data_IF_796400184053
#
_entry.id   IF_796400184053
#
_cell.length_a   1.000
_cell.length_b   1.000
_cell.length_c   1.000
_cell.angle_alpha   90.00
_cell.angle_beta   90.00
_cell.angle_gamma   90.00
#
_symmetry.space_group_name_H-M   'P 1'
#
loop_
_entity.id
_entity.type
_entity.pdbx_description
1 polymer ?
#
# COMPACT_ATOMS: atom_id res chain seq x y z
N UNK A 1 -38.11 6.88 -21.50
CA UNK A 1 -37.79 6.19 -22.45
C UNK A 1 -36.80 7.57 -23.53
N UNK A 2 -35.63 6.77 -24.02
CA UNK A 2 -34.62 7.18 -25.08
C UNK A 2 -35.43 7.59 -26.72
N UNK A 3 -34.99 8.92 -26.83
CA UNK A 3 -35.46 9.58 -27.89
C UNK A 3 -35.46 8.73 -29.46
N UNK A 4 -34.34 7.78 -28.96
CA UNK A 4 -34.28 6.56 -30.24
C UNK A 4 -35.03 5.60 -30.31
N UNK A 5 -35.60 5.06 -29.15
CA UNK A 5 -36.50 3.76 -28.73
C UNK A 5 -37.96 4.51 -29.42
N UNK A 6 -38.36 5.86 -29.18
CA UNK A 6 -39.47 6.33 -29.82
C UNK A 6 -39.19 6.85 -31.69
N UNK A 7 -38.00 6.92 -32.13
CA UNK A 7 -37.61 7.13 -32.99
C UNK A 7 -38.02 5.77 -33.87
N UNK A 8 -38.01 4.81 -33.56
CA UNK A 8 -37.50 2.93 -34.29
C UNK A 8 -35.92 2.75 -34.22
N UNK A 9 -35.21 3.20 -34.11
CA UNK A 9 -33.89 3.95 -34.10
C UNK A 9 -33.62 2.77 -33.45
N UNK A 10 -33.89 1.41 -33.21
CA UNK A 10 -33.53 0.27 -32.39
C UNK A 10 -31.94 -0.11 -32.09
N UNK A 11 -31.09 -0.24 -33.36
CA UNK A 11 -29.91 -0.64 -33.60
C UNK A 11 -28.90 0.64 -32.15
N UNK A 12 -29.28 1.61 -32.53
CA UNK A 12 -28.76 3.08 -31.85
C UNK A 12 -29.50 2.76 -30.19
N UNK A 13 -30.29 2.59 -29.60
CA UNK A 13 -30.97 2.08 -28.58
C UNK A 13 -29.95 1.00 -27.61
N UNK A 14 -29.77 0.18 -28.63
CA UNK A 14 -29.49 -1.42 -28.01
C UNK A 14 -27.84 -1.02 -27.96
N UNK A 15 -26.90 -0.23 -29.02
CA UNK A 15 -25.90 0.00 -28.83
C UNK A 15 -25.34 0.54 -27.40
N UNK A 16 -26.40 2.22 -27.11
CA UNK A 16 -26.58 2.62 -26.17
C UNK A 16 -26.62 2.03 -24.75
N UNK A 17 -27.53 1.15 -24.47
CA UNK A 17 -27.95 0.54 -23.74
C UNK A 17 -26.44 -0.83 -23.22
N UNK A 18 -25.88 -1.50 -24.33
CA UNK A 18 -25.05 -2.58 -24.11
C UNK A 18 -23.63 -1.87 -23.44
N UNK A 19 -23.62 -0.43 -24.05
CA UNK A 19 -22.27 0.79 -23.57
C UNK A 19 -22.66 0.50 -21.75
N UNK A 20 -23.91 0.73 -21.12
CA UNK A 20 -24.40 1.17 -19.93
C UNK A 20 -24.05 -0.60 -19.68
N UNK A 21 -24.64 -1.57 -20.29
CA UNK A 21 -24.15 -3.12 -19.33
C UNK A 21 -23.37 -3.08 -19.55
N UNK A 22 -22.04 -3.07 -20.13
CA UNK A 22 -20.81 -3.61 -20.22
C UNK A 22 -20.16 -2.72 -19.52
N UNK A 23 -20.39 -1.24 -19.31
CA UNK A 23 -19.84 -0.80 -18.16
C UNK A 23 -19.85 -1.41 -16.93
N UNK A 24 -21.08 -1.80 -16.42
CA UNK A 24 -21.16 -2.45 -14.74
C UNK A 24 -20.44 -4.01 -15.01
N UNK A 25 -20.18 -4.38 -15.88
CA UNK A 25 -20.10 -5.74 -15.91
C UNK A 25 -18.84 -5.43 -16.03
N UNK A 26 -18.44 -4.63 -16.92
CA UNK A 26 -16.39 -4.37 -16.68
C UNK A 26 -16.06 -3.97 -14.75
N UNK A 27 -16.82 -3.19 -13.96
CA UNK A 27 -16.69 -2.66 -12.85
C UNK A 27 -16.85 -3.91 -11.82
N UNK A 28 -17.72 -4.63 -12.11
CA UNK A 28 -18.28 -5.78 -11.40
C UNK A 28 -17.26 -7.07 -11.30
N UNK A 29 -16.65 -7.05 -12.37
CA UNK A 29 -15.14 -7.95 -12.88
C UNK A 29 -14.25 -7.69 -12.33
N UNK A 30 -13.85 -6.19 -12.41
CA UNK A 30 -12.84 -5.95 -11.67
C UNK A 30 -13.02 -5.80 -9.95
N UNK A 31 -14.25 -5.44 -9.55
CA UNK A 31 -14.27 -5.79 -8.01
C UNK A 31 -13.58 -7.05 -7.31
N UNK A 32 -14.17 -7.35 -8.11
CA UNK A 32 -14.46 -9.31 -7.44
C UNK A 32 -12.97 -9.63 -7.02
N UNK A 33 -11.56 -9.23 -7.77
CA UNK A 33 -10.44 -9.90 -7.12
C UNK A 33 -10.42 -8.76 -6.13
N UNK A 34 -10.13 -7.31 -5.68
CA UNK A 34 -10.29 -6.93 -5.25
C UNK A 34 -10.72 -7.48 -3.64
N UNK A 35 -11.95 -7.50 -3.55
CA UNK A 35 -13.42 -7.73 -2.45
C UNK A 35 -12.24 -9.22 -1.93
N UNK A 36 -12.21 -10.08 -2.79
CA UNK A 36 -11.66 -11.32 -2.51
C UNK A 36 -10.30 -11.56 -2.04
N UNK A 37 -9.66 -10.67 -2.39
CA UNK A 37 -8.03 -10.69 -1.39
C UNK A 37 -7.95 -9.92 -0.85
N UNK A 38 -9.14 -8.65 0.24
CA UNK A 38 -9.07 -7.43 1.08
C UNK A 38 -10.24 -8.16 2.15
N UNK A 39 -11.15 -9.15 1.94
CA UNK A 39 -11.98 -9.51 3.30
C UNK A 39 -12.03 -10.95 3.25
N UNK A 40 -11.56 -11.50 1.85
CA UNK A 40 -11.53 -13.49 1.68
C UNK A 40 -12.49 -13.63 1.01
N UNK A 41 -12.36 -14.74 0.57
CA UNK A 41 -13.33 -15.36 -0.20
C UNK A 41 -14.45 -15.79 0.66
N UNK A 42 -14.59 -16.22 1.46
CA UNK A 42 -15.56 -16.60 2.49
C UNK A 42 -16.30 -15.27 3.25
N UNK A 43 -15.97 -14.28 2.98
CA UNK A 43 -16.57 -13.25 3.66
C UNK A 43 -17.98 -13.02 3.35
N UNK A 44 -18.59 -12.70 4.07
CA UNK A 44 -20.18 -12.58 3.76
C UNK A 44 -20.11 -11.65 3.03
N UNK A 45 -19.35 -10.39 2.91
CA UNK A 45 -19.14 -9.40 1.93
C UNK A 45 -18.93 -9.61 0.47
N UNK A 46 -18.06 -10.33 0.53
CA UNK A 46 -17.76 -10.68 -0.88
C UNK A 46 -18.69 -11.17 -1.69
N UNK A 47 -19.56 -12.97 -0.96
CA UNK A 47 -20.17 -13.26 -1.85
C UNK A 47 -21.69 -12.87 -2.04
N UNK A 48 -21.84 -11.85 -1.01
CA UNK A 48 -23.32 -10.71 -1.14
C UNK A 48 -22.71 -10.12 -2.85
N UNK A 49 -21.53 -9.08 -2.79
CA UNK A 49 -21.55 -8.60 -3.58
C UNK A 49 -21.07 -9.64 -5.25
N UNK A 50 -20.69 -10.99 -4.98
CA UNK A 50 -20.55 -12.14 -6.27
C UNK A 50 -22.29 -12.43 -6.68
N UNK A 51 -22.90 -12.32 -5.59
CA UNK A 51 -24.48 -12.50 -6.48
C UNK A 51 -25.19 -11.65 -6.75
N UNK A 52 -25.30 -10.35 -5.85
CA UNK A 52 -26.07 -9.46 -5.67
C UNK A 52 -25.35 -8.12 -6.29
N UNK A 53 -23.92 -8.31 -6.68
CA UNK A 53 -23.34 -6.91 -7.01
C UNK A 53 -24.03 -6.76 -8.58
N UNK A 54 -24.44 -7.12 -9.72
CA UNK A 54 -24.39 -7.11 -11.44
C UNK A 54 -26.06 -7.34 -11.22
N UNK A 55 -27.13 -6.51 -11.60
CA UNK A 55 -27.05 -5.14 -11.72
C UNK A 55 -26.87 -4.16 -10.30
N UNK A 56 -27.72 -4.71 -9.11
CA UNK A 56 -28.46 -4.20 -8.16
C UNK A 56 -27.56 -3.82 -6.94
N UNK A 57 -26.26 -4.63 -6.67
CA UNK A 57 -25.25 -3.85 -6.09
C UNK A 57 -24.47 -2.95 -6.57
N UNK A 58 -24.74 -2.66 -8.14
CA UNK A 58 -23.57 -1.50 -8.66
C UNK A 58 -24.56 -0.10 -8.22
N UNK A 59 -25.75 -0.55 -8.49
CA UNK A 59 -26.71 0.81 -8.57
C UNK A 59 -27.24 0.88 -7.01
N UNK A 60 -27.04 0.02 -6.11
CA UNK A 60 -26.98 0.61 -4.79
C UNK A 60 -25.47 1.44 -3.94
N UNK A 61 -23.99 0.94 -4.77
CA UNK A 61 -23.20 1.68 -4.35
C UNK A 61 -23.28 3.38 -5.36
N UNK A 62 -23.75 3.47 -6.50
CA UNK A 62 -24.04 4.41 -6.90
C UNK A 62 -25.19 5.64 -6.16
N UNK A 63 -25.65 4.80 -5.90
CA UNK A 63 -26.86 5.67 -4.85
C UNK A 63 -25.98 6.44 -3.52
N UNK A 64 -25.84 5.37 -2.91
CA UNK A 64 -24.09 5.28 -1.57
C UNK A 64 -23.41 7.03 -2.22
N UNK A 65 -22.46 6.87 -3.32
CA UNK A 65 -21.89 7.79 -4.03
C UNK A 65 -22.60 8.97 -4.18
N UNK A 66 -23.57 8.83 -4.76
CA UNK A 66 -24.68 10.60 -5.01
C UNK A 66 -25.09 11.17 -3.27
N UNK A 67 -24.89 10.30 -2.79
CA UNK A 67 -25.10 10.83 -1.30
C UNK A 67 -23.85 11.95 -0.72
N UNK A 68 -22.57 11.45 -0.99
CA UNK A 68 -21.52 12.08 -0.96
C UNK A 68 -21.23 13.76 -1.07
N UNK A 69 -21.84 14.33 -1.67
CA UNK A 69 -22.15 15.61 -1.93
C UNK A 69 -22.65 16.50 -1.13
N UNK A 70 -23.89 15.84 -0.95
CA UNK A 70 -24.69 16.21 0.79
C UNK A 70 -23.95 15.94 1.68
N UNK A 71 -22.61 15.65 1.79
CA UNK A 71 -22.00 14.93 3.33
C UNK A 71 -23.12 14.02 4.43
N UNK A 72 -23.73 13.52 3.52
CA UNK A 72 -24.83 12.34 4.32
C UNK A 72 -23.71 10.85 4.39
N UNK A 73 -23.30 11.15 3.40
CA UNK A 73 -22.09 9.61 3.64
C UNK A 73 -21.64 9.05 5.15
N UNK A 74 -21.09 9.79 6.18
CA UNK A 74 -20.48 9.63 7.08
C UNK A 74 -22.28 9.46 8.05
N UNK A 75 -22.76 9.89 8.01
CA UNK A 75 -24.22 9.78 9.03
C UNK A 75 -25.18 8.18 8.45
N UNK A 76 -25.04 7.99 7.21
CA UNK A 76 -25.67 6.87 6.64
C UNK A 76 -25.56 5.25 7.77
N UNK A 77 -25.92 4.62 8.45
CA UNK A 77 -25.66 3.73 9.11
C UNK A 77 -25.02 2.80 7.92
N UNK A 78 -23.84 1.89 7.96
CA UNK A 78 -22.93 1.10 6.96
C UNK A 78 -21.91 0.19 7.71
N UNK A 79 -21.84 -1.06 7.46
CA UNK A 79 -20.80 -1.48 7.85
C UNK A 79 -19.26 -0.98 7.64
N UNK A 80 -18.28 -1.46 8.45
CA UNK A 80 -17.01 -0.94 7.94
C UNK A 80 -16.67 -0.94 6.78
N UNK A 81 -16.22 -2.30 6.29
CA UNK A 81 -15.98 -3.02 5.01
C UNK A 81 -16.79 -2.10 3.88
N UNK A 82 -17.64 -1.74 4.02
CA UNK A 82 -18.63 -0.88 2.96
C UNK A 82 -18.14 0.29 3.09
N UNK A 83 -17.44 1.20 4.07
CA UNK A 83 -17.44 2.34 4.04
C UNK A 83 -15.81 2.71 3.80
N UNK A 84 -15.33 1.47 3.77
CA UNK A 84 -13.64 1.66 3.48
C UNK A 84 -13.46 1.35 1.42
N UNK A 85 -14.68 0.46 1.27
CA UNK A 85 -14.68 -0.14 0.37
C UNK A 85 -15.71 1.26 -0.90
N UNK A 86 -16.26 1.95 -0.78
CA UNK A 86 -17.33 3.09 -0.98
C UNK A 86 -16.51 3.90 -1.86
N UNK A 87 -14.99 4.60 -1.57
CA UNK A 87 -14.49 5.45 -1.90
C UNK A 87 -13.36 4.32 -3.73
N UNK A 88 -12.78 3.69 -3.01
CA UNK A 88 -12.61 2.75 -3.89
C UNK A 88 -13.25 2.29 -5.37
N UNK A 89 -14.63 1.82 -4.96
CA UNK A 89 -15.44 1.68 -5.95
C UNK A 89 -15.42 3.17 -6.96
N UNK A 90 -15.87 4.19 -6.32
CA UNK A 90 -15.85 5.27 -7.15
C UNK A 90 -14.89 5.29 -7.69
N UNK A 91 -13.58 5.43 -7.61
CA UNK A 91 -12.58 6.20 -7.84
C UNK A 91 -12.97 4.76 -9.17
N UNK A 92 -12.52 3.67 -9.36
CA UNK A 92 -12.84 2.84 -10.26
C UNK A 92 -14.25 3.25 -11.51
N UNK A 93 -15.16 3.60 -10.43
CA UNK A 93 -16.58 3.66 -11.24
C UNK A 93 -16.37 4.76 -12.19
N UNK A 94 -15.91 5.81 -11.75
CA UNK A 94 -15.86 7.28 -12.42
C UNK A 94 -14.79 7.20 -13.93
N UNK A 95 -13.67 6.15 -13.29
CA UNK A 95 -13.01 5.71 -14.77
C UNK A 95 -13.49 4.93 -15.87
N UNK A 96 -14.44 4.20 -15.42
CA UNK A 96 -15.09 2.99 -16.17
C UNK A 96 -16.09 4.10 -16.83
N UNK A 97 -16.85 4.89 -16.01
CA UNK A 97 -17.74 5.71 -16.70
C UNK A 97 -17.27 6.17 -17.77
N UNK A 98 -16.54 7.34 -17.60
CA UNK A 98 -15.48 7.74 -18.96
C UNK A 98 -15.27 7.28 -20.07
N UNK A 99 -14.22 6.14 -19.62
CA UNK A 99 -14.14 4.99 -20.54
C UNK A 99 -14.78 4.38 -21.54
N UNK A 100 -15.33 3.75 -20.70
CA UNK A 100 -16.69 2.72 -21.65
C UNK A 100 -17.98 2.92 -21.92
N UNK A 101 -18.94 4.14 -21.45
CA UNK A 101 -19.81 4.67 -21.52
C UNK A 101 -19.95 5.93 -21.87
N UNK A 102 -19.44 7.17 -21.39
CA UNK A 102 -19.52 8.57 -21.73
C UNK A 102 -18.61 9.07 -23.44
N UNK A 103 -17.36 8.29 -23.46
CA UNK A 103 -16.47 8.85 -24.32
C UNK A 103 -17.51 7.82 -25.86
N UNK A 104 -17.53 6.94 -26.00
CA UNK A 104 -18.09 6.00 -26.60
C UNK A 104 -19.11 6.58 -27.22
N UNK A 105 -20.39 6.73 -26.20
CA UNK A 105 -21.67 7.31 -26.14
C UNK A 105 -21.29 8.75 -26.83
N UNK A 106 -20.98 9.87 -26.53
CA UNK A 106 -20.28 10.31 -27.20
C UNK A 106 -19.95 10.97 -28.88
N UNK A 107 -19.26 9.99 -28.72
CA UNK A 107 -18.66 9.81 -30.60
C UNK A 107 -19.81 9.73 -31.20
N UNK A 108 -20.39 8.55 -30.87
CA UNK A 108 -21.62 7.88 -31.00
C UNK A 108 -22.74 8.94 -32.04
N UNK A 109 -22.96 9.71 -30.66
CA UNK A 109 -23.99 10.86 -30.42
C UNK A 109 -23.71 11.89 -31.60
N UNK A 110 -22.13 12.08 -31.56
CA UNK A 110 -21.73 13.05 -32.88
C UNK A 110 -21.92 12.66 -34.32
N UNK A 111 -21.85 11.34 -34.05
CA UNK A 111 -21.56 10.73 -35.75
C UNK A 111 -23.02 10.61 -36.24
N UNK A 112 -24.00 10.10 -35.33
CA UNK A 112 -25.40 10.35 -35.48
C UNK A 112 -26.10 11.71 -35.99
N UNK A 113 -25.75 12.54 -34.84
CA UNK A 113 -25.64 13.67 -35.33
C UNK A 113 -25.10 14.60 -36.98
N UNK A 114 -24.62 14.16 -37.20
CA UNK A 114 -23.82 14.41 -38.33
C UNK A 114 -24.30 13.82 -39.61
N UNK A 115 -24.61 12.17 -39.66
CA UNK A 115 -25.12 11.16 -40.50
C UNK A 115 -26.38 11.87 -41.08
N UNK A 116 -27.31 11.80 -40.13
CA UNK A 116 -28.71 12.45 -40.08
C UNK A 116 -28.91 13.64 -40.38
N UNK A 117 -28.15 14.82 -40.27
CA UNK A 117 -27.93 16.04 -40.50
C UNK A 117 -27.60 16.09 -42.07
N UNK A 118 -26.73 15.11 -42.59
CA UNK A 118 -26.16 15.15 -43.80
C UNK A 118 -27.30 14.59 -45.09
N UNK A 119 -27.66 14.05 -44.57
CA UNK A 119 -29.27 12.41 -45.30
C UNK A 119 -30.03 13.90 -45.42
N UNK A 120 -30.35 14.47 -44.39
CA UNK A 120 -31.99 15.23 -44.55
C UNK A 120 -31.42 16.87 -45.41
N UNK A 121 -29.96 16.92 -45.81
CA UNK A 121 -29.54 17.98 -46.39
C UNK A 121 -29.21 17.92 -47.47
N UNK A 122 -28.60 16.37 -48.23
CA UNK A 122 -28.98 15.87 -49.15
C UNK A 122 -30.27 15.70 -49.81
N UNK A 123 -31.34 15.66 -49.24
CA UNK A 123 -32.76 15.17 -49.91
C UNK A 123 -32.95 13.83 -49.78
N UNK A 124 -31.97 12.95 -49.28
CA UNK A 124 -31.94 11.34 -49.22
C UNK A 124 -32.59 10.79 -47.80
N UNK A 125 -33.28 11.45 -47.41
CA UNK A 125 -33.82 11.07 -45.59
C UNK A 125 -34.15 9.43 -45.36
N UNK A 126 -33.66 8.35 -44.26
CA UNK A 126 -34.74 7.42 -44.03
C UNK A 126 -35.43 7.41 -43.32
N UNK A 127 -36.90 6.23 -43.64
CA UNK A 127 -37.82 6.85 -42.99
C UNK A 127 -37.11 7.16 -41.10
N UNK A 128 -36.07 6.77 -40.27
CA UNK A 128 -35.51 6.40 -39.28
C UNK A 128 -35.16 7.84 -39.21
N UNK A 129 -34.45 8.86 -40.33
CA UNK A 129 -33.72 9.78 -40.38
C UNK A 129 -34.66 11.00 -40.22
N UNK A 130 -36.18 10.73 -40.68
CA UNK A 130 -37.33 11.66 -40.61
C UNK A 130 -37.89 11.68 -39.11
N UNK A 131 -38.19 10.14 -39.03
CA UNK A 131 -38.84 10.03 -37.60
C UNK A 131 -37.73 10.56 -36.25
N UNK A 132 -36.30 10.69 -36.19
CA UNK A 132 -35.68 11.35 -35.63
C UNK A 132 -35.55 12.51 -35.68
N UNK A 133 -35.75 13.13 -36.65
CA UNK A 133 -36.05 14.89 -37.19
C UNK A 133 -36.93 14.89 -36.66
N UNK A 134 -38.46 14.37 -36.27
CA UNK A 134 -39.80 14.45 -35.90
C UNK A 134 -40.23 14.16 -34.82
N UNK A 135 -39.54 13.11 -34.25
CA UNK A 135 -39.67 12.87 -33.25
C UNK A 135 -40.01 13.16 -32.15
N UNK A 136 -41.73 13.57 -31.59
CA UNK A 136 -41.87 14.84 -30.58
C UNK A 136 -41.13 16.39 -30.96
N UNK A 137 -41.62 16.80 -31.95
CA UNK A 137 -41.84 17.95 -32.44
C UNK A 137 -40.71 19.11 -33.09
N UNK A 138 -39.37 18.22 -33.48
CA UNK A 138 -38.34 18.70 -34.33
C UNK A 138 -37.30 19.00 -33.74
N UNK A 139 -37.08 18.26 -32.07
CA UNK A 139 -35.76 18.88 -31.13
C UNK A 139 -34.84 18.06 -31.35
N UNK A 140 -34.92 16.94 -31.63
CA UNK A 140 -33.90 15.96 -32.11
C UNK A 140 -32.13 16.83 -32.50
N UNK A 141 -32.18 18.21 -33.70
CA UNK A 141 -31.06 18.53 -33.67
C UNK A 141 -31.14 19.72 -32.38
N UNK A 142 -31.75 20.01 -32.01
CA UNK A 142 -31.57 21.05 -30.76
C UNK A 142 -31.51 20.83 -29.56
N UNK A 143 -31.74 19.09 -29.29
CA UNK A 143 -31.13 18.62 -27.95
C UNK A 143 -30.14 17.55 -28.09
N UNK A 144 -29.78 16.94 -29.36
CA UNK A 144 -28.08 16.12 -29.31
C UNK A 144 -26.97 17.24 -29.00
N UNK A 145 -26.79 18.13 -29.72
CA UNK A 145 -26.02 19.09 -29.24
C UNK A 145 -26.08 19.80 -27.98
N UNK A 146 -27.01 19.90 -27.54
CA UNK A 146 -27.56 20.10 -25.70
C UNK A 146 -26.49 18.77 -24.68
N UNK A 147 -26.90 17.23 -25.61
CA UNK A 147 -26.98 16.32 -24.60
C UNK A 147 -25.11 15.90 -24.67
N UNK A 148 -24.54 16.48 -25.90
CA UNK A 148 -23.30 16.21 -26.13
C UNK A 148 -22.10 17.43 -25.80
N UNK A 149 -22.74 18.51 -25.60
CA UNK A 149 -22.27 19.53 -24.50
C UNK A 149 -22.02 19.08 -23.41
N UNK A 150 -23.27 18.75 -22.80
CA UNK A 150 -23.37 18.48 -21.22
C UNK A 150 -22.40 17.18 -20.89
N UNK A 151 -22.22 16.06 -21.86
CA UNK A 151 -21.10 14.95 -21.70
C UNK A 151 -19.94 15.51 -21.68
N UNK A 152 -19.66 16.78 -22.83
CA UNK A 152 -18.47 16.88 -22.98
C UNK A 152 -18.04 17.57 -21.99
N UNK A 153 -18.84 18.20 -20.97
CA UNK A 153 -18.49 19.15 -20.21
C UNK A 153 -18.33 18.40 -18.71
N UNK A 154 -18.63 17.51 -18.54
CA UNK A 154 -18.83 16.22 -17.57
C UNK A 154 -17.47 15.74 -17.30
N UNK A 155 -17.07 15.02 -18.90
CA UNK A 155 -15.62 14.49 -19.07
C UNK A 155 -14.66 15.03 -18.73
N UNK A 156 -14.62 16.31 -19.27
CA UNK A 156 -13.86 17.67 -18.82
C UNK A 156 -13.50 17.87 -17.66
N UNK A 157 -14.71 18.28 -16.64
CA UNK A 157 -14.62 18.29 -15.32
C UNK A 157 -13.86 16.64 -14.83
N UNK A 158 -14.51 16.10 -15.17
CA UNK A 158 -13.73 14.74 -14.59
C UNK A 158 -12.43 14.26 -15.23
N UNK A 159 -11.84 15.09 -16.25
CA UNK A 159 -10.55 14.85 -16.82
C UNK A 159 -9.55 15.92 -15.45
N UNK A 160 -10.48 17.41 -15.74
CA UNK A 160 -9.27 18.24 -14.29
C UNK A 160 -9.38 17.81 -13.34
N UNK A 161 -10.25 16.66 -13.07
CA UNK A 161 -10.05 16.31 -11.69
C UNK A 161 -8.76 15.35 -11.67
N UNK A 162 -8.95 14.29 -12.05
CA UNK A 162 -8.15 13.49 -12.65
C UNK A 162 -6.72 14.38 -12.31
N UNK A 163 -6.07 15.23 -13.33
CA UNK A 163 -5.02 15.97 -13.50
C UNK A 163 -4.90 16.45 -12.61
N UNK A 164 -5.65 17.30 -11.31
CA UNK A 164 -4.64 18.01 -10.26
C UNK A 164 -5.09 16.74 -8.88
N UNK A 165 -5.28 15.41 -8.75
CA UNK A 165 -5.34 14.76 -8.40
C UNK A 165 -3.45 14.04 -8.57
N UNK A 166 -3.33 13.92 -10.01
CA UNK A 166 -2.03 13.55 -10.23
C UNK A 166 -0.82 14.49 -10.00
N UNK A 167 -1.01 15.78 -10.28
CA UNK A 167 -0.30 16.72 -10.03
C UNK A 167 -0.21 16.73 -8.42
N UNK A 168 -0.91 16.04 -7.46
CA UNK A 168 -0.86 16.56 -5.94
C UNK A 168 -0.64 15.25 -5.19
N UNK A 169 -0.22 14.27 -6.23
CA UNK A 169 0.39 13.18 -5.83
C UNK A 169 1.92 13.23 -6.51
N UNK A 170 1.60 14.05 -7.34
CA UNK A 170 3.16 14.65 -7.74
C UNK A 170 3.62 12.75 -9.23
N UNK A 171 2.66 12.69 -9.69
CA UNK A 171 2.40 11.47 -10.53
C UNK A 171 2.20 11.57 -11.76
N UNK A 172 2.76 10.84 -12.87
CA UNK A 172 1.86 11.10 -14.33
C UNK A 172 0.23 10.79 -14.58
N UNK A 173 -0.47 11.39 -15.25
CA UNK A 173 -1.63 11.61 -15.35
C UNK A 173 -1.81 9.72 -15.59
N UNK A 174 -1.06 9.10 -16.63
CA UNK A 174 -1.58 8.05 -16.88
C UNK A 174 -1.27 6.95 -16.01
N UNK A 175 -0.68 7.37 -15.18
CA UNK A 175 -0.29 6.44 -13.88
C UNK A 175 -1.05 6.40 -12.47
N UNK A 176 -1.47 7.85 -12.43
CA UNK A 176 -3.21 7.70 -11.57
C UNK A 176 -4.34 7.32 -12.47
N UNK A 177 -4.50 7.18 -13.75
CA UNK A 177 -5.41 6.56 -14.57
C UNK A 177 -5.13 5.13 -14.05
N UNK A 178 -3.95 4.38 -14.08
CA UNK A 178 -4.25 3.21 -14.09
C UNK A 178 -4.32 2.81 -12.46
N UNK A 179 -4.19 3.54 -11.50
CA UNK A 179 -4.26 3.54 -10.02
C UNK A 179 -5.74 3.58 -9.70
N UNK A 180 -6.70 4.62 -10.36
CA UNK A 180 -7.69 4.47 -10.41
C UNK A 180 -8.80 3.66 -10.78
N UNK A 181 -8.36 2.82 -12.22
CA UNK A 181 -8.65 1.46 -12.82
C UNK A 181 -8.79 0.70 -11.95
N UNK A 182 -7.09 0.50 -11.06
CA UNK A 182 -7.10 -0.36 -10.15
C UNK A 182 -7.63 -0.76 -8.54
N UNK A 183 -8.66 -1.15 -8.75
CA UNK A 183 -10.07 -0.88 -7.49
C UNK A 183 -8.77 -0.94 -6.09
N UNK A 184 -8.84 0.02 -5.28
CA UNK A 184 -8.08 0.27 -4.30
C UNK A 184 -6.87 0.61 -4.17
N UNK A 185 -6.24 1.17 -5.39
CA UNK A 185 -5.06 1.85 -5.29
C UNK A 185 -5.45 3.53 -5.45
N UNK A 186 -4.78 3.87 -5.10
CA UNK A 186 -4.80 5.75 -4.86
C UNK A 186 -5.30 5.84 -3.30
N UNK A 187 -4.99 6.67 -2.62
CA UNK A 187 -5.38 7.59 -1.79
C UNK A 187 -6.60 8.54 -2.15
N UNK A 188 -7.32 7.90 -0.30
CA UNK A 188 -8.55 8.15 -0.51
C UNK A 188 -8.71 9.52 -0.01
N UNK A 189 -7.83 10.56 -0.26
CA UNK A 189 -7.38 11.81 0.33
C UNK A 189 -9.24 12.54 0.55
N UNK A 190 -9.92 12.38 -0.45
CA UNK A 190 -11.00 13.21 0.26
C UNK A 190 -12.03 12.79 1.33
N UNK A 191 -12.24 11.45 1.20
CA UNK A 191 -12.63 10.18 2.49
C UNK A 191 -12.27 10.95 3.79
N UNK A 192 -11.16 10.54 4.12
CA UNK A 192 -10.32 11.02 4.61
C UNK A 192 -10.77 12.61 5.43
N UNK A 193 -10.35 13.45 4.90
CA UNK A 193 -10.68 14.80 4.90
C UNK A 193 -12.39 15.11 5.29
N UNK A 194 -13.06 14.72 4.41
CA UNK A 194 -14.45 14.19 4.56
C UNK A 194 -15.31 13.86 5.80
N UNK A 195 -14.50 13.00 6.62
CA UNK A 195 -14.54 12.10 7.91
C UNK A 195 -16.01 11.04 7.41
N UNK A 196 -15.35 10.44 6.17
CA UNK A 196 -16.15 9.52 5.58
C UNK A 196 -15.61 8.02 6.06
N UNK A 197 -14.57 8.08 6.89
CA UNK A 197 -13.82 6.64 6.95
C UNK A 197 -13.48 6.40 7.95
N UNK A 198 -14.10 5.63 9.16
CA UNK A 198 -12.97 5.28 10.43
C UNK A 198 -11.50 4.87 10.17
N UNK A 199 -11.47 3.70 9.37
CA UNK A 199 -9.91 2.99 9.26
C UNK A 199 -9.99 2.87 7.58
N UNK A 200 -8.21 3.12 7.50
CA UNK A 200 -7.86 2.42 5.99
C UNK A 200 -6.86 1.71 5.79
N UNK A 201 -6.95 0.84 4.91
CA UNK A 201 -5.43 0.00 4.42
C UNK A 201 -4.79 -0.02 3.00
N UNK A 202 -3.86 0.72 3.18
CA UNK A 202 -3.19 0.93 1.95
C UNK A 202 -2.91 -0.65 1.50
N UNK A 203 -3.20 -0.68 -0.14
CA UNK A 203 -2.83 -1.25 -1.23
C UNK A 203 -1.57 -1.31 -1.78
N UNK A 204 -1.04 0.03 -2.36
CA UNK A 204 -0.21 -0.29 -2.71
C UNK A 204 1.16 0.58 -2.36
N UNK A 205 2.44 0.36 -2.69
CA UNK A 205 3.61 1.73 -2.09
C UNK A 205 3.15 3.31 -2.82
N UNK A 206 3.26 3.97 -1.42
CA UNK A 206 2.80 5.70 -1.75
C UNK A 206 4.40 6.17 -1.69
N UNK A 207 4.19 7.01 -3.04
CA UNK A 207 5.53 7.69 -2.66
C UNK A 207 5.83 9.04 -2.31
N UNK A 208 7.04 9.76 -1.97
CA UNK A 208 6.76 10.53 -0.65
C UNK A 208 5.96 11.95 -0.51
N UNK A 209 5.94 11.80 -2.26
CA UNK A 209 4.90 13.29 -2.42
C UNK A 209 3.38 13.03 -2.13
N UNK A 210 3.16 11.53 -2.53
CA UNK A 210 1.72 11.13 -1.97
C UNK A 210 1.86 11.43 -0.31
N UNK A 211 2.85 10.96 0.47
CA UNK A 211 3.15 11.39 2.23
C UNK A 211 2.30 12.45 1.85
N UNK A 212 3.17 13.38 1.91
CA UNK A 212 2.53 14.72 2.14
C UNK A 212 1.08 15.41 1.60
N UNK A 213 0.33 14.66 0.68
CA UNK A 213 -0.88 14.60 0.62
C UNK A 213 -1.89 14.01 2.06
N UNK A 214 -1.05 12.73 1.77
CA UNK A 214 -1.85 12.18 2.98
C UNK A 214 -1.81 12.70 4.21
N UNK A 215 -0.42 13.05 4.71
CA UNK A 215 -0.63 13.65 5.98
C UNK A 215 -1.75 15.04 6.20
N UNK A 216 -1.80 15.96 4.94
CA UNK A 216 -2.60 16.84 4.41
C UNK A 216 -4.06 16.70 5.03
N UNK A 217 -4.31 15.54 4.29
CA UNK A 217 -5.47 14.99 4.56
C UNK A 217 -5.86 14.96 5.86
N UNK A 218 -5.19 13.87 6.91
CA UNK A 218 -4.72 13.64 7.93
C UNK A 218 -5.08 14.70 9.26
N UNK A 219 -4.59 16.18 8.74
CA UNK A 219 -4.40 16.80 9.65
C UNK A 219 -6.17 18.07 9.49
N UNK A 220 -6.71 17.61 8.66
CA UNK A 220 -8.28 17.64 8.17
C UNK A 220 -9.23 16.41 8.59
N UNK A 221 -8.41 15.82 8.98
CA UNK A 221 -9.59 14.40 9.39
C UNK A 221 -10.10 14.43 10.43
N UNK A 222 -11.77 14.06 11.00
CA UNK A 222 -12.27 13.82 12.54
C UNK A 222 -12.86 12.40 12.47
N UNK A 223 -12.51 11.45 11.74
CA UNK A 223 -12.97 10.30 12.30
C UNK A 223 -11.77 9.18 11.68
N UNK A 224 -11.21 9.34 11.01
CA UNK A 224 -10.27 7.69 10.66
C UNK A 224 -9.39 7.86 11.98
N UNK A 225 -9.76 6.44 12.49
CA UNK A 225 -8.90 6.34 13.67
C UNK A 225 -7.75 4.89 13.46
N UNK A 226 -8.39 3.98 12.59
CA UNK A 226 -6.94 3.15 12.15
C UNK A 226 -6.52 3.15 10.98
N UNK A 227 -5.46 3.26 10.91
CA UNK A 227 -4.52 3.50 9.80
C UNK A 227 -3.60 2.43 9.42
N UNK A 228 -3.43 1.55 8.26
CA UNK A 228 -2.29 0.36 8.09
C UNK A 228 -2.10 0.74 6.84
N UNK A 229 -0.86 0.71 7.09
CA UNK A 229 -0.02 0.86 6.04
C UNK A 229 0.98 -0.43 6.18
N UNK A 230 0.82 -1.49 6.33
CA UNK A 230 1.22 -2.50 6.06
C UNK A 230 2.16 -2.74 4.42
N UNK A 231 1.41 -2.40 3.92
CA UNK A 231 1.49 -2.62 2.32
C UNK A 231 2.41 -1.46 1.58
N UNK A 232 2.44 -0.39 1.84
CA UNK A 232 3.11 1.10 1.65
C UNK A 232 4.08 1.35 1.26
N UNK A 233 4.64 0.53 1.61
CA UNK A 233 6.40 0.49 1.34
C UNK A 233 7.44 1.28 2.00
N UNK A 234 7.34 1.45 3.08
CA UNK A 234 8.19 2.48 4.00
C UNK A 234 8.98 1.80 4.20
N UNK A 235 10.25 2.34 4.49
CA UNK A 235 11.34 1.95 5.26
C UNK A 235 11.47 2.57 6.72
N UNK A 236 12.21 2.30 7.64
CA UNK A 236 12.12 2.48 9.19
C UNK A 236 13.61 3.08 9.17
N UNK A 237 14.70 2.94 8.29
CA UNK A 237 15.62 3.51 8.78
C UNK A 237 16.26 3.62 7.20
N UNK A 238 17.02 4.90 6.84
CA UNK A 238 17.45 5.40 5.38
C UNK A 238 18.59 4.05 5.26
N UNK A 239 19.24 3.08 4.74
CA UNK A 239 19.80 2.04 4.72
C UNK A 239 21.30 3.45 4.31
N UNK A 240 22.69 3.00 5.18
CA UNK A 240 23.93 4.01 5.72
C UNK A 240 24.03 4.45 3.97
N UNK A 241 23.87 3.55 2.98
CA UNK A 241 24.14 4.01 1.50
C UNK A 241 23.37 4.82 0.15
N UNK A 242 22.06 4.77 0.50
CA UNK A 242 20.96 5.44 -0.09
C UNK A 242 20.81 6.82 -0.02
N UNK A 243 21.94 7.63 -0.59
CA UNK A 243 21.11 8.94 -0.82
C UNK A 243 20.15 9.19 -1.71
N UNK A 244 19.08 8.10 -2.26
CA UNK A 244 17.54 8.26 -3.09
C UNK A 244 17.17 8.42 -2.34
N UNK A 245 16.60 8.28 -1.32
CA UNK A 245 15.48 8.45 -0.18
C UNK A 245 16.11 9.53 0.80
N UNK A 246 15.74 11.27 0.99
CA UNK A 246 16.12 11.95 1.78
C UNK A 246 15.84 11.37 2.79
N UNK A 247 16.67 11.53 3.90
CA UNK A 247 16.78 11.36 5.24
C UNK A 247 15.64 12.27 5.87
N UNK A 248 15.60 13.14 5.38
CA UNK A 248 14.16 14.19 6.38
C UNK A 248 12.74 13.44 6.15
N UNK A 249 12.07 12.78 5.84
CA UNK A 249 10.60 12.04 4.89
C UNK A 249 9.87 10.94 5.74
N UNK A 250 10.37 10.36 6.73
CA UNK A 250 9.40 9.74 7.55
C UNK A 250 8.36 9.50 7.97
N UNK A 251 7.56 9.32 7.29
CA UNK A 251 5.86 9.56 7.50
C UNK A 251 5.59 10.20 9.24
N UNK A 252 6.42 9.42 10.20
CA UNK A 252 5.73 10.26 11.52
C UNK A 252 6.93 11.75 11.66
N UNK A 253 7.80 11.42 10.91
CA UNK A 253 8.61 12.80 10.92
C UNK A 253 7.57 14.20 10.18
N UNK A 254 6.91 13.40 9.06
CA UNK A 254 6.17 14.73 8.75
C UNK A 254 4.76 14.67 9.44
N UNK A 255 4.09 13.65 9.79
CA UNK A 255 3.08 13.50 11.14
C UNK A 255 3.30 14.45 12.35
N UNK A 256 4.31 14.36 12.69
CA UNK A 256 5.11 15.04 13.65
C UNK A 256 4.79 16.93 13.63
N UNK A 257 5.24 17.11 12.27
CA UNK A 257 5.26 18.41 11.83
C UNK A 257 3.75 19.19 12.36
N UNK A 258 2.80 18.18 11.47
CA UNK A 258 1.64 18.48 11.39
C UNK A 258 0.72 17.36 12.92
N UNK A 259 0.06 18.27 14.10
CA UNK A 259 -0.16 17.47 15.40
C UNK A 259 -1.02 17.08 15.13
N UNK A 260 -1.93 17.94 14.38
CA UNK A 260 -3.66 17.55 14.06
C UNK A 260 -3.91 15.84 13.18
N UNK A 261 -2.89 15.93 12.43
CA UNK A 261 -3.06 14.64 11.59
C UNK A 261 -2.97 13.35 12.96
N UNK A 262 -2.23 13.44 13.89
CA UNK A 262 -1.94 12.49 14.78
C UNK A 262 -3.51 12.49 16.17
N UNK A 263 -4.46 13.42 16.39
CA UNK A 263 -5.01 13.77 16.56
C UNK A 263 -5.96 13.01 16.92
N UNK A 264 -6.68 12.01 15.87
CA UNK A 264 -8.19 11.61 15.84
C UNK A 264 -7.40 9.85 15.60
N UNK A 265 -6.07 9.75 15.47
CA UNK A 265 -5.66 8.34 15.29
C UNK A 265 -5.44 7.85 16.50
N UNK A 266 -5.65 6.06 16.47
CA UNK A 266 -6.01 5.46 17.60
C UNK A 266 -4.95 4.22 17.74
N UNK A 267 -4.93 3.71 16.18
CA UNK A 267 -4.15 2.81 15.70
C UNK A 267 -3.45 3.00 14.41
N UNK A 268 -1.94 2.49 14.39
CA UNK A 268 -1.23 2.41 12.91
C UNK A 268 -1.03 1.04 13.45
N UNK A 269 -0.45 0.92 11.93
CA UNK A 269 0.06 -0.39 11.07
C UNK A 269 1.27 0.28 10.36
N UNK A 270 2.28 -0.61 10.47
CA UNK A 270 3.46 -0.07 9.27
C UNK A 270 4.43 -1.08 9.32
N UNK A 271 4.63 -1.32 8.02
CA UNK A 271 5.50 -3.08 7.25
C UNK A 271 6.77 -1.67 7.01
N UNK A 272 8.26 -2.92 6.96
CA UNK A 272 9.07 -2.53 6.40
C UNK A 272 9.01 -3.46 5.20
N UNK A 273 9.40 -3.08 4.22
CA UNK A 273 9.61 -4.07 2.65
C UNK A 273 10.96 -4.93 3.13
N UNK A 274 10.63 -6.21 3.23
CA UNK A 274 11.76 -7.09 3.13
C UNK A 274 12.62 -6.27 1.38
N UNK A 275 13.14 -6.36 1.66
CA UNK A 275 14.23 -5.83 0.88
C UNK A 275 14.54 -6.67 -0.25
N UNK A 276 14.02 -7.13 -1.59
CA UNK A 276 14.78 -7.30 -2.70
C UNK A 276 15.83 -7.74 -2.51
N UNK A 277 16.71 -6.40 -2.50
CA UNK A 277 18.11 -6.27 -2.12
C UNK A 277 19.07 -7.20 -1.71
N UNK A 278 17.96 -8.34 -0.94
CA UNK A 278 19.21 -8.62 -0.29
C UNK A 278 19.69 -9.92 -0.99
N UNK A 279 19.12 -10.69 -1.67
CA UNK A 279 19.82 -11.54 -2.59
C UNK A 279 20.81 -10.96 -3.79
N UNK A 280 20.28 -9.80 -4.61
CA UNK A 280 20.88 -8.63 -5.19
C UNK A 280 22.90 -8.23 -4.61
N UNK A 281 21.94 -7.71 -2.77
CA UNK A 281 23.71 -7.12 -2.30
C UNK A 281 24.50 -8.58 -1.94
N UNK A 282 24.13 -9.79 -1.33
CA UNK A 282 24.80 -10.84 -1.70
C UNK A 282 25.94 -11.33 -2.72
N UNK A 283 24.85 -11.43 -3.97
CA UNK A 283 25.14 -11.64 -4.81
C UNK A 283 26.08 -10.17 -5.69
N UNK A 284 25.95 -8.89 -5.28
CA UNK A 284 26.92 -8.32 -5.42
C UNK A 284 28.06 -8.33 -5.03
N UNK A 285 28.55 -8.81 -3.59
CA UNK A 285 29.17 -8.96 -2.79
C UNK A 285 30.18 -10.14 -3.14
N UNK A 286 29.32 -11.67 -3.30
CA UNK A 286 30.08 -12.49 -3.84
C UNK A 286 30.81 -12.17 -5.46
N UNK A 287 29.97 -11.64 -6.40
CA UNK A 287 30.43 -11.00 -7.26
C UNK A 287 31.41 -9.79 -7.55
N UNK A 288 31.73 -8.87 -6.04
CA UNK A 288 32.89 -8.09 -5.79
C UNK A 288 34.44 -9.24 -5.30
N UNK A 289 33.35 -10.03 -4.77
CA UNK A 289 34.85 -10.77 -4.08
C UNK A 289 35.58 -11.95 -5.60
N UNK A 290 34.79 -12.05 -6.40
CA UNK A 290 34.87 -12.76 -7.70
C UNK A 290 35.26 -11.80 -8.59
N UNK A 291 35.11 -10.71 -8.67
CA UNK A 291 35.72 -9.21 -9.57
C UNK A 291 37.37 -9.00 -9.43
N UNK A 292 37.98 -8.98 -8.46
CA UNK A 292 39.19 -9.36 -7.89
C UNK A 292 40.02 -10.63 -8.62
N UNK A 293 39.13 -11.54 -8.72
CA UNK A 293 39.68 -12.71 -9.49
C UNK A 293 39.04 -13.50 -10.72
N UNK A 294 38.98 -11.92 -11.74
CA UNK A 294 39.13 -12.42 -12.99
C UNK A 294 37.70 -13.06 -13.98
N UNK A 295 37.69 -13.28 -14.80
CA UNK A 295 36.48 -13.27 -15.13
C UNK A 295 35.72 -14.45 -15.81
N UNK A 296 36.65 -15.47 -15.23
CA UNK A 296 35.70 -16.89 -15.32
C UNK A 296 36.40 -17.05 -14.09
N UNK A 297 34.80 -17.91 -12.90
CA UNK A 297 35.11 -18.12 -11.88
C UNK A 297 35.42 -19.60 -11.82
N UNK A 298 36.85 -19.76 -11.73
CA UNK A 298 37.44 -21.22 -11.46
C UNK A 298 37.22 -21.77 -10.35
N UNK A 299 37.27 -23.04 -9.86
CA UNK A 299 37.51 -23.76 -8.88
C UNK A 299 38.08 -23.53 -8.00
N UNK A 300 39.09 -23.20 -8.07
CA UNK A 300 40.44 -22.39 -7.40
C UNK A 300 39.96 -20.86 -7.28
N UNK A 301 38.56 -20.54 -7.26
CA UNK A 301 38.83 -19.37 -6.91
C UNK A 301 37.48 -19.13 -5.48
N UNK A 302 36.44 -20.22 -6.18
CA UNK A 302 35.39 -20.56 -5.34
C UNK A 302 36.06 -21.26 -3.86
N UNK A 303 37.50 -21.68 -3.85
CA UNK A 303 38.21 -22.37 -3.07
C UNK A 303 38.81 -21.70 -2.04
N UNK A 304 38.76 -20.53 -2.48
CA UNK A 304 40.06 -19.27 -1.92
C UNK A 304 38.67 -18.86 -1.29
N UNK A 305 37.97 -18.53 -1.44
CA UNK A 305 36.54 -17.68 -1.08
C UNK A 305 35.65 -18.09 0.19
N UNK A 306 35.90 -19.84 0.08
CA UNK A 306 35.76 -20.75 0.96
C UNK A 306 36.70 -20.67 1.97
N UNK A 307 38.25 -21.15 1.64
CA UNK A 307 38.96 -20.37 2.76
C UNK A 307 38.82 -19.21 3.59
N UNK A 308 38.62 -17.94 2.54
CA UNK A 308 38.42 -16.65 3.36
C UNK A 308 37.37 -16.60 4.46
N UNK A 309 35.88 -17.44 3.96
CA UNK A 309 34.86 -17.21 4.95
C UNK A 309 35.16 -18.28 6.43
N UNK A 310 35.62 -19.69 6.18
CA UNK A 310 36.08 -20.37 7.03
C UNK A 310 37.44 -19.79 7.87
N UNK A 311 37.07 -19.18 8.79
CA UNK A 311 37.89 -18.42 9.55
C UNK A 311 38.96 -19.16 10.58
N UNK A 312 38.42 -20.88 10.85
CA UNK A 312 38.80 -21.69 11.70
C UNK A 312 39.53 -22.65 11.41
N UNK A 313 39.57 -22.60 9.85
CA UNK A 313 40.04 -23.46 9.12
C UNK A 313 39.56 -24.80 8.80
N UNK A 314 38.35 -25.17 9.57
CA UNK A 314 37.44 -26.54 10.02
C UNK A 314 37.51 -26.85 8.43
N UNK A 315 37.48 -26.45 7.52
CA UNK A 315 36.93 -27.08 6.39
C UNK A 315 35.20 -27.50 6.53
N UNK A 316 34.67 -26.89 6.86
CA UNK A 316 33.25 -26.67 6.63
C UNK A 316 32.78 -25.22 7.25
N UNK A 317 31.83 -24.79 6.67
CA UNK A 317 31.56 -23.01 7.42
C UNK A 317 30.01 -23.11 7.67
N UNK A 318 30.32 -22.70 9.21
CA UNK A 318 29.17 -22.33 10.15
C UNK A 318 28.10 -21.70 10.03
N UNK A 319 27.14 -21.45 10.27
CA UNK A 319 25.61 -20.71 10.09
C UNK A 319 26.55 -19.34 11.12
N UNK A 320 26.84 -19.45 12.04
CA UNK A 320 27.88 -18.38 12.51
C UNK A 320 29.13 -17.36 11.59
N UNK A 321 29.92 -18.34 10.93
CA UNK A 321 31.08 -17.55 10.15
C UNK A 321 30.33 -16.72 8.94
N UNK A 322 29.40 -17.84 8.36
CA UNK A 322 28.57 -16.90 7.04
C UNK A 322 27.91 -15.68 7.58
N UNK A 323 27.19 -15.86 8.68
CA UNK A 323 26.47 -15.01 9.57
C UNK A 323 27.54 -13.42 10.14
N UNK A 324 28.78 -13.97 10.74
CA UNK A 324 29.61 -12.99 10.19
C UNK A 324 30.27 -12.17 9.26
N UNK A 325 30.44 -12.80 8.61
CA UNK A 325 30.81 -12.00 6.99
C UNK A 325 29.35 -11.50 6.38
N UNK A 326 27.96 -11.68 6.62
CA UNK A 326 27.07 -10.96 6.06
C UNK A 326 26.93 -9.62 7.16
N UNK A 327 26.83 -9.84 8.25
CA UNK A 327 27.30 -8.76 9.23
C UNK A 327 28.42 -7.73 9.05
N UNK A 328 29.27 -8.04 8.83
CA UNK A 328 30.71 -7.18 8.99
C UNK A 328 31.27 -7.00 7.38
N UNK A 329 31.18 -7.20 6.39
CA UNK A 329 31.19 -7.32 5.15
C UNK A 329 30.04 -6.77 4.08
N UNK A 330 29.26 -7.06 4.18
CA UNK A 330 27.95 -6.31 3.66
C UNK A 330 26.69 -5.37 4.41
N UNK A 331 26.97 -5.51 6.08
CA UNK A 331 26.00 -4.93 6.67
C UNK A 331 23.96 -5.30 6.76
N UNK A 332 24.29 -6.66 6.07
CA UNK A 332 23.45 -7.30 6.40
C UNK A 332 23.24 -8.28 7.26
N UNK A 333 22.08 -8.17 8.17
CA UNK A 333 21.86 -9.02 8.74
C UNK A 333 20.98 -10.12 8.92
N UNK A 334 21.04 -11.56 9.03
CA UNK A 334 20.39 -12.72 8.39
C UNK A 334 20.26 -13.32 9.55
N UNK A 335 18.91 -13.98 10.05
CA UNK A 335 18.94 -14.55 11.24
C UNK A 335 19.29 -16.06 10.78
N UNK A 336 19.50 -16.73 12.17
CA UNK A 336 19.80 -18.07 12.07
C UNK A 336 18.55 -19.29 11.35
N UNK A 337 17.45 -18.76 11.25
CA UNK A 337 16.78 -19.69 10.41
C UNK A 337 16.66 -19.31 8.79
N UNK A 338 16.92 -18.19 8.18
CA UNK A 338 17.06 -17.62 6.71
C UNK A 338 18.24 -18.33 6.69
N UNK A 339 19.65 -18.47 7.28
CA UNK A 339 20.35 -19.23 6.41
C UNK A 339 20.42 -20.64 7.09
N UNK A 340 19.73 -21.56 7.94
CA UNK A 340 19.05 -22.64 7.59
C UNK A 340 18.18 -22.76 6.68
N UNK A 341 17.23 -22.44 5.86
CA UNK A 341 16.56 -22.56 4.98
C UNK A 341 17.20 -22.50 3.63
N UNK A 342 18.18 -21.60 3.49
CA UNK A 342 18.96 -21.84 2.51
C UNK A 342 20.13 -23.53 2.81
N UNK A 343 20.61 -23.67 3.73
CA UNK A 343 20.94 -24.56 4.08
C UNK A 343 20.24 -25.94 3.86
N UNK A 344 18.99 -25.76 4.13
CA UNK A 344 17.65 -26.60 4.06
C UNK A 344 17.64 -26.94 2.55
N UNK A 345 17.33 -26.10 1.90
CA UNK A 345 17.24 -26.28 -0.09
C UNK A 345 18.36 -26.92 -0.24
N UNK A 346 19.49 -26.61 -0.42
CA UNK A 346 20.68 -26.88 -0.72
C UNK A 346 21.26 -28.42 -0.08
N UNK A 347 21.19 -28.86 0.67
CA UNK A 347 21.60 -30.11 1.33
C UNK A 347 20.11 -31.00 1.21
N UNK A 348 18.88 -30.34 1.12
CA UNK A 348 17.90 -31.45 2.00
C UNK A 348 17.56 -31.61 3.29
N UNK A 349 16.35 -31.68 3.29
CA UNK A 349 15.94 -31.55 4.66
C UNK A 349 15.76 -32.95 5.96
N UNK A 350 16.94 -34.20 5.29
CA UNK A 350 17.01 -34.84 6.05
C UNK A 350 18.55 -34.63 6.56
N UNK A 351 19.05 -33.94 5.96
CA UNK A 351 20.93 -33.63 6.32
C UNK A 351 21.38 -32.17 7.54
N UNK A 352 22.32 -32.43 7.67
CA UNK A 352 22.86 -31.39 8.97
C UNK A 352 22.98 -30.35 8.22
N UNK A 353 22.31 -29.18 9.14
CA UNK A 353 22.04 -27.62 8.54
C UNK A 353 22.96 -26.51 9.77
N UNK A 354 24.01 -27.42 10.47
CA UNK A 354 24.55 -26.81 11.67
C UNK A 354 26.13 -25.79 10.69
N UNK A 355 26.62 -27.06 9.34
CA UNK A 355 27.82 -26.31 8.42
C UNK A 355 27.49 -26.51 7.12
N UNK A 356 28.37 -26.15 6.49
CA UNK A 356 28.30 -26.67 4.97
C UNK A 356 29.69 -26.99 4.06
N UNK A 357 30.56 -28.16 3.99
CA UNK A 357 31.14 -27.96 2.88
C UNK A 357 31.47 -27.54 1.79
N UNK A 358 32.66 -27.23 1.18
CA UNK A 358 33.06 -26.14 -0.06
C UNK A 358 32.05 -27.13 -1.28
N UNK A 359 31.54 -28.81 -1.47
CA UNK A 359 30.71 -29.04 -2.49
C UNK A 359 29.23 -28.31 -2.23
N UNK A 360 29.04 -28.16 -0.88
CA UNK A 360 27.58 -27.88 -0.48
C UNK A 360 27.61 -25.98 -0.95
N UNK A 361 28.64 -25.83 -0.10
CA UNK A 361 28.89 -23.61 -0.50
C UNK A 361 28.90 -23.72 -1.99
N UNK A 362 29.45 -24.87 -2.93
CA UNK A 362 29.17 -24.19 -4.47
C UNK A 362 27.44 -24.56 -4.53
N UNK A 363 27.01 -25.34 -4.10
CA UNK A 363 25.68 -25.69 -4.70
C UNK A 363 25.19 -23.73 -4.10
N UNK A 364 25.15 -23.94 -2.57
CA UNK A 364 24.46 -21.96 -2.25
C UNK A 364 25.01 -21.12 -3.25
N UNK A 365 26.33 -20.86 -3.61
CA UNK A 365 26.53 -19.63 -4.59
C UNK A 365 25.58 -20.25 -6.10
N UNK A 366 25.86 -21.22 -6.87
CA UNK A 366 24.78 -21.67 -7.63
C UNK A 366 23.38 -21.62 -7.55
N UNK A 367 22.48 -21.72 -5.88
CA UNK A 367 20.97 -21.09 -6.21
C UNK A 367 20.94 -19.76 -5.85
N UNK A 368 22.04 -19.16 -5.26
CA UNK A 368 21.48 -17.56 -5.28
C UNK A 368 21.92 -16.99 -6.35
N UNK A 369 23.17 -17.60 -7.66
CA UNK A 369 22.84 -17.07 -9.05
C UNK A 369 22.25 -16.73 -9.82
N UNK A 370 21.29 -18.13 -9.52
CA UNK A 370 20.07 -18.81 -10.43
C UNK A 370 18.98 -18.02 -10.06
N UNK A 371 18.83 -17.18 -9.04
CA UNK A 371 17.69 -16.25 -8.37
C UNK A 371 16.64 -16.55 -7.74
N UNK A 372 17.41 -18.29 -7.39
CA UNK A 372 16.39 -18.95 -6.36
C UNK A 372 16.26 -18.76 -4.78
N UNK A 373 17.46 -18.16 -4.63
CA UNK A 373 17.64 -17.74 -3.27
C UNK A 373 17.58 -16.14 -3.03
N UNK A 374 16.45 -15.44 -3.84
CA UNK A 374 15.52 -14.51 -3.61
C UNK A 374 14.59 -15.26 -3.06
N UNK A 375 14.53 -14.96 -1.65
CA UNK A 375 13.65 -15.58 -0.32
C UNK A 375 11.93 -15.32 -1.19
N UNK A 376 11.76 -16.49 -1.93
CA UNK A 376 9.92 -16.50 -1.86
C UNK A 376 9.74 -15.75 -1.62
N UNK A 377 8.94 -14.44 -2.20
CA UNK A 377 8.43 -13.54 -1.12
C UNK A 377 7.36 -14.21 -0.16
N UNK A 378 7.68 -13.44 1.01
CA UNK A 378 7.11 -14.02 1.84
C UNK A 378 5.26 -13.79 2.10
N UNK A 379 4.89 -15.07 1.49
CA UNK A 379 3.00 -14.35 0.78
C UNK A 379 2.43 -15.18 2.16
N UNK A 380 3.48 -15.43 3.78
CA UNK A 380 2.75 -15.30 5.05
C UNK A 380 2.85 -13.75 4.85
N UNK A 381 1.83 -12.96 5.10
CA UNK A 381 1.00 -11.95 5.94
C UNK A 381 1.72 -12.01 7.12
N UNK A 382 2.71 -11.13 7.11
CA UNK A 382 3.03 -11.49 8.99
C UNK A 382 2.25 -10.41 9.57
N UNK A 383 1.42 -10.63 10.45
CA UNK A 383 0.54 -10.00 10.96
C UNK A 383 1.14 -9.05 12.17
N UNK A 384 2.06 -7.82 11.68
CA UNK A 384 2.56 -7.06 12.15
C UNK A 384 1.86 -6.33 13.31
N UNK A 385 2.53 -5.64 14.41
CA UNK A 385 2.20 -5.14 15.61
C UNK A 385 1.20 -3.59 15.71
N UNK A 386 0.20 -3.78 16.18
CA UNK A 386 -0.67 -2.93 15.53
C UNK A 386 -0.19 -1.53 16.72
N UNK A 387 0.47 0.12 16.36
CA UNK A 387 0.89 0.92 17.23
C UNK A 387 -0.10 1.75 17.70
N UNK A 388 -0.39 1.94 18.96
CA UNK A 388 -1.31 2.23 19.77
C UNK A 388 -0.99 3.78 19.89
N UNK A 389 -1.19 4.43 18.99
CA UNK A 389 -0.64 6.08 18.46
C UNK A 389 -1.62 6.85 19.80
N UNK A 390 -3.26 6.80 19.98
CA UNK A 390 -3.86 7.45 20.74
C UNK A 390 -3.46 7.79 21.98
N UNK A 391 -3.24 6.45 22.71
CA UNK A 391 -2.89 6.19 24.38
C UNK A 391 -1.67 6.53 24.13
N UNK A 392 -0.98 5.98 23.64
CA UNK A 392 0.62 6.71 23.23
C UNK A 392 1.00 8.02 23.52
N UNK A 393 0.50 8.86 22.81
CA UNK A 393 0.03 10.26 22.57
C UNK A 393 -1.22 11.25 24.13
N UNK A 394 -1.49 10.13 24.64
CA UNK A 394 -2.55 10.81 25.49
C UNK A 394 -1.73 11.33 27.35
N UNK A 395 -0.47 11.48 26.91
CA UNK A 395 0.25 11.72 28.25
C UNK A 395 1.14 10.24 28.62
N UNK A 396 2.53 10.97 29.67
CA UNK A 396 3.34 9.83 29.83
C UNK A 396 3.00 8.38 30.82
N UNK A 397 2.01 8.87 31.16
CA UNK A 397 1.30 7.73 32.55
C UNK A 397 0.42 7.20 31.62
N UNK A 398 -0.22 7.26 30.74
CA UNK A 398 -1.56 6.26 30.48
C UNK A 398 -0.10 5.28 28.85
N UNK A 399 0.72 6.34 28.24
CA UNK A 399 1.88 5.63 27.44
C UNK A 399 2.78 4.81 28.28
N UNK A 400 3.10 4.91 29.40
CA UNK A 400 3.55 3.97 30.27
C UNK A 400 3.11 2.88 30.56
N UNK A 401 1.93 2.65 30.84
CA UNK A 401 1.08 1.63 30.95
C UNK A 401 0.96 1.16 29.93
N UNK A 402 0.78 1.51 28.58
CA UNK A 402 0.53 0.74 27.55
C UNK A 402 1.94 -0.05 27.07
N UNK A 403 2.97 0.41 27.33
CA UNK A 403 4.36 0.03 27.11
C UNK A 403 4.41 -1.07 28.30
N UNK A 404 3.95 -1.07 29.32
CA UNK A 404 4.81 -2.04 30.33
C UNK A 404 3.25 -3.25 30.08
N UNK A 405 2.78 -3.00 29.20
CA UNK A 405 1.94 -4.21 28.82
C UNK A 405 2.09 -5.03 27.53
N UNK A 406 3.30 -3.95 26.91
CA UNK A 406 3.09 -4.46 25.51
C UNK A 406 3.99 -5.87 25.59
N UNK A 407 4.10 -6.96 24.97
CA UNK A 407 4.40 -8.20 25.36
C UNK A 407 5.85 -8.07 23.98
N UNK A 408 6.58 -7.16 24.60
CA UNK A 408 8.07 -7.11 24.10
C UNK A 408 9.01 -8.87 24.17
N UNK A 409 9.79 -8.79 23.27
CA UNK A 409 10.80 -9.97 23.16
C UNK A 409 10.01 -11.50 23.38
N UNK A 410 8.44 -11.29 22.46
CA UNK A 410 7.89 -12.44 22.50
C UNK A 410 7.45 -12.35 21.16
N UNK A 411 6.85 -13.61 20.76
CA UNK A 411 6.03 -13.92 18.85
C UNK A 411 4.56 -12.86 19.34
N UNK A 412 4.61 -12.04 17.78
CA UNK A 412 3.20 -11.11 17.95
C UNK A 412 4.02 -9.95 18.56
N UNK A 413 4.69 -9.72 19.40
CA UNK A 413 5.05 -8.62 19.42
C UNK A 413 5.73 -7.14 19.10
N UNK A 414 5.80 -6.12 19.51
CA UNK A 414 5.99 -5.12 18.93
C UNK A 414 8.36 -5.09 18.54
N UNK A 415 8.34 -5.23 17.45
CA UNK A 415 10.09 -5.27 16.89
C UNK A 415 10.27 -4.13 16.58
N UNK A 416 11.71 -3.66 16.87
CA UNK A 416 12.80 -3.27 16.42
C UNK A 416 12.08 -1.52 15.91
N UNK A 417 11.41 -1.42 14.74
CA UNK A 417 10.70 -0.70 13.85
C UNK A 417 9.43 -0.05 14.60
N UNK A 418 8.68 -0.98 14.94
CA UNK A 418 7.48 -1.01 16.11
C UNK A 418 8.31 0.17 17.40
N UNK A 419 9.12 -0.31 18.04
CA UNK A 419 9.88 0.83 19.07
C UNK A 419 10.38 2.28 18.88
N UNK A 420 11.06 1.93 17.37
CA UNK A 420 11.20 2.97 17.21
C UNK A 420 10.23 4.39 16.56
N UNK A 421 8.83 3.49 15.98
CA UNK A 421 7.77 4.21 15.94
C UNK A 421 7.19 4.79 16.89
N UNK A 422 7.38 3.90 18.07
CA UNK A 422 6.51 4.54 19.54
C UNK A 422 7.87 5.43 19.89
N UNK A 423 8.87 5.46 19.82
CA UNK A 423 9.75 6.23 20.78
C UNK A 423 9.47 8.18 19.71
N UNK A 424 9.50 7.58 18.38
CA UNK A 424 9.77 9.27 17.73
C UNK A 424 7.93 10.05 18.21
N UNK A 425 6.67 9.11 17.67
CA UNK A 425 5.99 9.84 18.66
C UNK A 425 5.80 10.66 20.08
N UNK A 426 6.36 9.53 20.85
CA UNK A 426 7.03 10.27 22.02
C UNK A 426 7.60 11.42 21.93
N UNK A 427 8.56 11.57 21.55
CA UNK A 427 10.01 12.34 21.57
C UNK A 427 9.09 13.93 21.25
N UNK A 428 8.53 14.20 20.26
CA UNK A 428 8.15 15.46 20.08
C UNK A 428 6.26 15.81 20.65
N UNK A 429 6.13 15.18 21.60
CA UNK A 429 4.84 15.56 22.37
C UNK A 429 5.39 16.60 23.09
N UNK A 430 6.83 17.11 23.43
CA UNK A 430 7.32 17.91 24.21
C UNK A 430 8.38 19.12 23.52
N UNK A 431 7.56 20.08 23.39
CA UNK A 431 8.10 21.36 23.34
C UNK A 431 9.81 20.99 24.00
N UNK A 432 10.68 20.44 23.44
CA UNK A 432 12.47 20.67 24.74
C UNK A 432 12.27 21.66 25.27
N UNK A 433 12.56 21.41 26.23
CA UNK A 433 13.36 22.70 26.90
C UNK A 433 14.71 22.90 26.76
N UNK A 434 15.36 24.18 26.17
CA UNK A 434 16.76 24.06 26.23
C UNK A 434 17.63 23.79 27.31
N UNK A 435 18.37 22.72 27.49
CA UNK A 435 18.80 22.78 28.90
C UNK A 435 20.12 21.56 29.22
N UNK A 436 19.57 20.26 28.55
CA UNK A 436 20.32 19.11 28.76
C UNK A 436 20.88 18.07 27.28
N UNK A 437 21.90 17.94 27.46
CA UNK A 437 22.37 17.37 26.03
C UNK A 437 21.51 16.08 25.86
N UNK A 438 20.92 16.41 24.64
CA UNK A 438 20.31 14.58 23.98
C UNK A 438 21.06 13.17 24.39
N UNK A 439 22.38 13.12 24.09
CA UNK A 439 23.23 12.37 24.17
C UNK A 439 23.50 11.53 25.54
N UNK A 440 23.74 13.22 26.58
CA UNK A 440 23.81 12.41 28.27
C UNK A 440 22.91 11.55 28.79
N UNK A 441 21.29 12.12 28.73
CA UNK A 441 19.78 11.56 28.47
C UNK A 441 19.91 10.03 27.99
N UNK A 442 20.51 10.13 27.03
CA UNK A 442 20.46 8.63 26.06
C UNK A 442 21.56 7.61 26.86
N UNK A 443 22.41 7.93 27.08
CA UNK A 443 23.58 6.82 27.45
C UNK A 443 23.17 6.59 29.28
N UNK A 444 22.64 7.48 29.79
CA UNK A 444 22.15 7.35 31.19
C UNK A 444 20.60 6.05 30.96
N UNK A 445 19.94 6.26 30.07
CA UNK A 445 18.63 5.48 29.75
C UNK A 445 19.47 4.24 29.54
N UNK A 446 20.00 4.11 28.15
CA UNK A 446 20.75 2.59 28.00
C UNK A 446 21.54 2.13 28.61
N UNK A 447 22.65 2.46 29.64
CA UNK A 447 23.08 1.90 31.04
C UNK A 447 22.08 1.48 32.19
N UNK A 448 20.91 2.61 32.36
CA UNK A 448 20.01 1.86 33.41
C UNK A 448 19.26 -0.26 32.46
N UNK A 449 18.86 -0.12 31.24
CA UNK A 449 18.27 -0.49 31.02
C UNK A 449 19.57 -1.99 30.57
N UNK A 450 20.91 -1.84 30.52
CA UNK A 450 21.90 -2.94 30.82
C UNK A 450 21.81 -2.92 31.83
N UNK A 451 21.72 -2.58 33.11
CA UNK A 451 21.98 -2.63 34.98
C UNK A 451 21.09 -3.63 35.22
N UNK A 452 19.63 -2.98 34.47
CA UNK A 452 18.59 -3.61 35.13
C UNK A 452 17.86 -4.69 34.34
N UNK A 453 18.10 -5.34 33.02
CA UNK A 453 18.20 -6.85 32.62
C UNK A 453 18.85 -7.64 33.63
N UNK A 454 20.28 -7.18 33.96
CA UNK A 454 21.18 -7.93 35.16
C UNK A 454 20.19 -8.60 36.40
N UNK A 455 19.39 -7.17 36.59
CA UNK A 455 18.51 -7.70 38.03
C UNK A 455 17.81 -8.81 37.68
N UNK A 456 17.51 -10.30 38.63
CA UNK A 456 16.07 -10.88 38.88
C UNK A 456 17.29 -12.08 38.76
N UNK A 457 16.43 -12.93 39.72
CA UNK A 457 17.11 -14.35 40.13
C UNK A 457 16.47 -15.14 39.46
N UNK A 458 15.42 -15.33 38.00
CA UNK A 458 14.82 -15.95 36.87
C UNK A 458 14.86 -15.46 35.61
N UNK A 459 15.11 -15.69 34.59
CA UNK A 459 15.18 -15.56 32.94
C UNK A 459 13.52 -14.60 32.74
N UNK A 460 12.59 -14.97 33.41
CA UNK A 460 11.25 -14.58 33.92
C UNK A 460 11.73 -13.06 34.20
N UNK A 461 12.51 -12.81 35.25
CA UNK A 461 12.01 -11.45 36.01
C UNK A 461 13.09 -10.80 35.52
N UNK A 462 14.05 -11.35 34.61
CA UNK A 462 15.19 -10.41 34.34
C UNK A 462 14.62 -9.70 32.66
N UNK A 463 13.63 -10.57 32.61
CA UNK A 463 13.36 -10.43 31.13
C UNK A 463 11.79 -9.17 31.73
N UNK A 464 11.16 -9.44 32.34
CA UNK A 464 10.47 -8.64 33.07
C UNK A 464 10.77 -7.22 33.65
N UNK A 465 12.06 -7.44 34.19
CA UNK A 465 12.99 -5.94 34.46
C UNK A 465 13.35 -5.40 33.10
N UNK A 466 13.42 -6.06 32.76
CA UNK A 466 13.97 -5.13 30.97
C UNK A 466 12.95 -4.17 30.56
N UNK A 467 11.76 -5.06 30.56
CA UNK A 467 10.86 -4.39 29.74
C UNK A 467 10.68 -3.07 30.26
N UNK A 468 9.98 -3.22 31.49
CA UNK A 468 9.71 -2.30 32.90
C UNK A 468 10.61 -0.96 32.50
N UNK A 469 12.14 -0.99 32.31
CA UNK A 469 12.84 -0.17 32.20
C UNK A 469 13.00 0.07 30.13
N UNK A 470 12.96 -0.52 29.75
CA UNK A 470 12.42 -0.10 28.25
C UNK A 470 11.19 0.80 28.03
N UNK A 471 9.70 0.25 28.52
CA UNK A 471 8.65 0.97 28.74
C UNK A 471 9.08 2.07 29.59
N UNK A 472 9.78 2.15 30.61
CA UNK A 472 10.06 3.73 31.24
C UNK A 472 11.15 5.06 30.27
N UNK A 473 11.94 4.22 29.66
CA UNK A 473 12.60 5.30 28.55
C UNK A 473 12.02 5.73 27.72
N UNK A 474 11.15 4.67 26.57
CA UNK A 474 9.79 5.23 25.59
C UNK A 474 9.18 5.87 26.01
N UNK A 475 8.61 5.84 27.56
CA UNK A 475 7.47 6.65 27.78
C UNK A 475 8.00 7.87 28.22
N UNK A 476 9.43 8.13 28.44
CA UNK A 476 9.68 9.42 29.21
C UNK A 476 9.89 10.35 27.43
N UNK A 477 9.62 9.84 26.28
CA UNK A 477 10.40 10.40 24.91
C UNK A 477 12.12 10.35 24.94
#
# INVERSE_FOLDING_TARGET
>A
SSPFFNAGAHSFALASASLIVGQFLVVWLRVLPYLHLTYGGQSLFYRLFLFLGMPLGCFFLDFLMFLEPFGLLPVVPMPESLRQFVPAYKATRIIAEVGLEALPQCIMQAVILVLVSSHVKNGNPSEIDIAMYNAKGGQFVSLMPKSILISSLTMLKTWWELVQEARQAGISVSKKAQQLWAVGHGLPLDAIKKGSILGWKCQYEISDQEIVSLVDALSKNKSLTRLDLSLAGFEWIPPVKKETRSAPSTLLVVMNKEPKALEVLQHMKICDYPSEETASDLWSFLSGAFAGLGSTETEADLQRLFDEIDEDGSGTLEVEELQNIFRTKLDIIKTDSEIQEIFAEVKGADADLESVDFAEFRKVVDYIKNGAGATKPKTEVIDRWEIPVGTLRSGPDKALKVLSEAPFLTKGGPEREEMHAMFELLCKNRGLEPGESELAISYNAVTRIFHDSKKGSSKKAKRDAWQKSVAQVISKG
#
